data_IF_436237939521
#
_entry.id   IF_436237939521
#
_cell.length_a   1.000
_cell.length_b   1.000
_cell.length_c   1.000
_cell.angle_alpha   90.00
_cell.angle_beta   90.00
_cell.angle_gamma   90.00
#
_symmetry.space_group_name_H-M   'P 1'
#
loop_
_entity.id
_entity.type
_entity.pdbx_description
1 polymer ?
#
# COMPACT_ATOMS: atom_id res chain seq x y z
N UNK A 1 5.67 -5.50 -12.60
CA UNK A 1 4.72 -4.24 -11.91
C UNK A 1 4.75 -3.08 -12.66
N UNK A 2 4.05 -1.93 -12.59
CA UNK A 2 3.72 -0.78 -13.04
C UNK A 2 3.99 0.11 -11.47
N UNK A 3 4.77 1.54 -11.59
CA UNK A 3 4.85 2.35 -10.94
C UNK A 3 3.56 2.59 -9.80
N UNK A 4 2.50 2.93 -10.82
CA UNK A 4 0.97 2.92 -10.12
C UNK A 4 0.67 1.99 -9.27
N UNK A 5 0.67 0.72 -9.72
CA UNK A 5 0.36 -0.12 -8.95
C UNK A 5 1.48 -0.40 -7.21
N UNK A 6 2.95 0.17 -7.31
CA UNK A 6 3.67 0.17 -6.19
C UNK A 6 3.33 1.24 -5.80
N UNK A 7 3.47 2.48 -5.66
CA UNK A 7 2.46 3.44 -5.65
C UNK A 7 1.18 3.25 -4.57
N UNK A 8 0.14 2.83 -5.01
CA UNK A 8 -1.00 2.50 -4.31
C UNK A 8 -0.89 1.04 -3.19
N UNK A 9 0.10 0.29 -3.77
CA UNK A 9 0.65 -0.52 -2.43
C UNK A 9 0.96 -0.18 -1.26
N UNK A 10 2.03 0.81 -1.31
CA UNK A 10 2.13 1.78 -0.60
C UNK A 10 1.62 2.74 0.23
N UNK A 11 0.60 3.17 -0.75
CA UNK A 11 -0.17 3.92 -0.26
C UNK A 11 -1.21 3.34 1.07
N UNK A 12 -1.69 2.04 0.56
CA UNK A 12 -2.91 1.59 1.57
C UNK A 12 -1.75 0.92 2.71
N UNK A 13 -0.45 0.53 2.64
CA UNK A 13 0.30 0.14 3.64
C UNK A 13 0.63 1.00 4.88
N UNK A 14 1.07 2.83 4.17
CA UNK A 14 1.26 3.44 5.08
C UNK A 14 -0.18 4.03 5.76
N UNK A 15 -1.25 4.12 5.21
CA UNK A 15 -2.65 4.12 5.71
C UNK A 15 -2.53 3.22 6.70
N UNK A 16 -2.47 1.67 6.86
CA UNK A 16 -2.66 1.04 7.60
C UNK A 16 -1.78 1.43 9.19
N UNK A 17 -0.33 2.16 8.62
CA UNK A 17 0.61 2.04 10.12
C UNK A 17 0.68 3.49 10.19
N UNK A 18 0.31 4.18 9.44
CA UNK A 18 0.75 5.67 9.78
C UNK A 18 -0.76 6.52 9.64
N UNK A 19 -1.36 6.73 8.87
CA UNK A 19 -2.57 6.75 9.17
C UNK A 19 -3.11 7.90 7.90
N UNK A 20 -1.70 8.20 6.97
CA UNK A 20 -1.73 9.14 6.38
C UNK A 20 -1.17 8.80 4.86
N UNK A 21 -1.77 8.68 3.50
CA UNK A 21 -0.65 8.44 2.49
C UNK A 21 0.36 9.40 2.78
N UNK A 22 1.20 8.81 1.22
CA UNK A 22 2.08 9.94 0.79
C UNK A 22 2.12 10.94 -0.36
N UNK A 23 1.89 12.34 0.27
CA UNK A 23 1.96 13.66 0.18
C UNK A 23 2.22 13.94 -1.34
N UNK A 24 1.48 14.45 -2.38
CA UNK A 24 1.91 14.78 -3.78
C UNK A 24 3.67 15.23 -4.13
N UNK A 25 4.11 15.94 -3.17
CA UNK A 25 5.52 16.13 -3.05
C UNK A 25 6.53 14.64 -3.18
N UNK A 26 5.60 14.06 -2.35
CA UNK A 26 6.73 12.84 -2.06
C UNK A 26 6.62 11.53 -2.88
N UNK A 27 5.38 11.65 -3.75
CA UNK A 27 4.94 10.77 -4.98
C UNK A 27 6.01 11.44 -6.29
N UNK A 28 6.35 13.01 -6.01
CA UNK A 28 6.70 13.16 -7.29
C UNK A 28 8.10 12.62 -7.35
N UNK A 29 8.81 13.14 -5.98
CA UNK A 29 10.19 12.33 -5.70
C UNK A 29 10.12 10.79 -5.64
N UNK A 30 9.35 9.55 -5.58
CA UNK A 30 9.58 8.44 -5.93
C UNK A 30 8.98 8.44 -7.27
N UNK A 31 8.52 8.90 -8.55
CA UNK A 31 8.13 8.92 -9.70
C UNK A 31 9.85 9.54 -10.04
N UNK A 32 10.33 10.86 -9.74
CA UNK A 32 11.81 10.83 -10.13
C UNK A 32 12.53 10.19 -9.92
N UNK A 33 12.60 9.31 -8.77
CA UNK A 33 13.80 8.22 -8.36
C UNK A 33 13.51 7.15 -9.43
N UNK A 34 12.33 6.70 -9.65
CA UNK A 34 11.90 5.77 -10.66
C UNK A 34 12.28 5.81 -12.65
N UNK A 35 12.38 7.21 -12.65
CA UNK A 35 12.95 7.68 -13.50
C UNK A 35 14.68 8.09 -13.63
N UNK A 36 15.09 7.88 -12.89
CA UNK A 36 16.20 7.98 -12.68
C UNK A 36 16.79 9.31 -12.52
N UNK A 37 15.98 10.32 -12.42
CA UNK A 37 16.16 11.60 -12.01
C UNK A 37 16.87 12.06 -11.11
N UNK A 38 17.63 13.31 -10.54
CA UNK A 38 18.29 13.97 -9.62
C UNK A 38 16.99 14.78 -9.12
N UNK A 39 17.37 14.65 -7.77
CA UNK A 39 16.48 15.86 -6.61
C UNK A 39 16.16 17.24 -7.39
N UNK A 40 17.51 18.24 -7.83
CA UNK A 40 17.42 19.00 -8.73
C UNK A 40 17.15 19.01 -10.08
N UNK A 41 16.71 18.01 -10.64
CA UNK A 41 16.16 18.21 -11.58
C UNK A 41 14.31 17.80 -11.40
N UNK A 42 14.49 16.93 -10.41
CA UNK A 42 12.72 16.69 -9.71
C UNK A 42 12.00 18.27 -9.05
N UNK A 43 12.80 18.99 -8.18
CA UNK A 43 12.80 19.99 -7.83
C UNK A 43 12.40 21.11 -9.16
N UNK A 44 13.33 21.47 -9.90
CA UNK A 44 13.24 22.27 -10.76
C UNK A 44 12.01 22.06 -11.85
N UNK A 45 11.64 20.43 -12.35
CA UNK A 45 10.62 20.16 -12.90
C UNK A 45 9.34 20.49 -12.01
N UNK A 46 9.24 20.81 -11.07
CA UNK A 46 7.79 20.67 -9.79
C UNK A 46 7.90 22.23 -9.36
N UNK A 47 8.82 22.89 -9.66
CA UNK A 47 8.66 24.33 -9.15
C UNK A 47 9.63 24.61 -7.73
N UNK A 48 9.93 23.45 -7.02
CA UNK A 48 10.64 23.48 -5.95
C UNK A 48 12.28 24.05 -5.75
N UNK A 49 11.92 24.13 -4.51
CA UNK A 49 13.89 23.78 -4.86
C UNK A 49 14.57 22.75 -4.09
N UNK A 50 15.82 22.32 -4.65
CA UNK A 50 16.63 21.94 -4.91
C UNK A 50 17.01 21.21 -3.62
N UNK A 51 17.49 22.01 -2.52
CA UNK A 51 17.42 22.04 -1.03
C UNK A 51 16.82 21.40 -0.34
N UNK A 52 15.07 21.92 -0.63
CA UNK A 52 13.51 21.20 -0.32
C UNK A 52 13.76 19.94 -0.28
N UNK A 53 14.02 19.53 -1.52
CA UNK A 53 13.65 18.16 -2.03
C UNK A 53 14.87 17.37 -0.92
N UNK A 54 16.20 17.78 -1.08
CA UNK A 54 16.96 17.02 -0.25
C UNK A 54 17.01 16.95 1.02
N UNK A 55 17.14 18.12 1.72
CA UNK A 55 16.78 18.17 2.87
C UNK A 55 15.67 17.78 3.82
N UNK A 56 14.50 17.91 3.25
CA UNK A 56 13.23 17.63 4.16
C UNK A 56 12.30 16.40 3.65
N UNK A 57 11.95 16.77 2.19
CA UNK A 57 11.11 15.57 1.89
C UNK A 57 11.97 13.78 1.42
N UNK A 58 13.23 14.20 1.09
CA UNK A 58 13.70 12.64 0.75
C UNK A 58 14.42 11.80 1.77
N UNK A 59 15.20 12.48 2.66
CA UNK A 59 15.14 11.84 4.41
C UNK A 59 13.72 11.37 5.07
N UNK A 60 12.44 12.22 4.73
CA UNK A 60 10.95 11.90 5.44
C UNK A 60 10.91 10.48 4.67
N UNK A 61 10.79 11.02 3.33
CA UNK A 61 10.18 9.93 2.34
C UNK A 61 11.16 8.04 2.84
N UNK A 62 11.92 8.39 2.59
CA UNK A 62 13.12 7.12 3.13
C UNK A 62 13.21 6.88 4.77
N UNK A 63 12.62 7.59 5.53
CA UNK A 63 12.05 6.99 6.53
C UNK A 63 11.36 6.27 7.11
N UNK A 64 10.14 6.79 6.26
CA UNK A 64 8.46 6.31 6.27
C UNK A 64 8.68 5.05 5.23
N UNK A 65 9.26 5.24 4.09
CA UNK A 65 9.41 3.63 2.97
C UNK A 65 10.13 2.56 4.41
N UNK A 66 11.30 3.19 4.65
CA UNK A 66 11.99 2.16 5.63
C UNK A 66 10.79 1.58 6.71
N UNK A 67 10.61 2.56 7.11
CA UNK A 67 9.25 1.72 8.39
C UNK A 67 8.53 0.80 7.59
N UNK A 68 7.81 0.90 6.59
CA UNK A 68 6.95 0.19 6.26
C UNK A 68 7.11 -1.18 5.81
N UNK A 69 8.51 -1.24 4.95
CA UNK A 69 9.29 -2.01 4.08
C UNK A 69 10.68 -2.97 5.01
N UNK A 70 10.32 -2.44 6.51
CA UNK A 70 11.35 -2.98 6.76
C UNK A 70 12.91 -3.18 7.35
N UNK A 71 12.89 -2.22 6.05
CA UNK A 71 14.47 -2.04 5.39
C UNK A 71 14.96 -0.77 5.21
N UNK A 72 16.28 -0.64 5.54
CA UNK A 72 17.04 0.46 5.02
C UNK A 72 16.77 1.24 3.72
N UNK A 73 16.02 2.30 3.95
CA UNK A 73 15.59 2.60 2.06
C UNK A 73 16.72 3.76 1.90
N UNK A 74 17.26 3.53 0.47
CA UNK A 74 18.39 5.08 -0.01
C UNK A 74 18.24 4.79 -1.36
N UNK A 75 18.44 6.53 -1.73
CA UNK A 75 17.78 7.14 -3.07
C UNK A 75 18.12 5.34 -4.49
N UNK A 76 19.79 4.79 -3.60
CA UNK A 76 20.11 3.74 -5.28
C UNK A 76 18.77 2.53 -4.69
N UNK A 77 18.83 2.08 -3.65
CA UNK A 77 18.09 0.67 -3.62
C UNK A 77 16.31 0.85 -3.15
N UNK A 78 15.85 2.23 -3.76
CA UNK A 78 14.66 2.76 -3.26
C UNK A 78 13.85 2.08 -4.75
N UNK A 79 14.17 1.99 -5.47
CA UNK A 79 13.64 1.91 -6.85
C UNK A 79 13.24 -0.42 -6.31
N UNK A 80 14.69 -0.86 -6.45
CA UNK A 80 14.43 -2.43 -6.18
C UNK A 80 14.49 -2.51 -4.85
N UNK A 81 14.14 -2.11 -4.19
CA UNK A 81 13.38 -2.42 -2.54
C UNK A 81 11.74 -2.22 -3.01
N UNK A 82 11.24 -1.15 -3.34
CA UNK A 82 10.10 -0.75 -3.77
C UNK A 82 9.18 -2.52 -4.71
N UNK A 83 10.06 -2.56 -5.81
CA UNK A 83 9.78 -3.41 -7.01
C UNK A 83 9.35 -4.97 -6.00
N UNK A 84 11.06 -4.79 -5.15
CA UNK A 84 10.77 -6.65 -4.06
C UNK A 84 9.60 -6.29 -3.48
N UNK A 85 9.16 -5.22 -2.96
CA UNK A 85 8.06 -4.59 -1.93
C UNK A 85 6.82 -5.21 -2.66
N UNK A 86 6.53 -4.77 -3.44
CA UNK A 86 5.47 -4.75 -4.60
C UNK A 86 4.99 -6.45 -4.78
N UNK A 87 6.13 -7.11 -5.24
CA UNK A 87 5.98 -8.18 -5.55
C UNK A 87 5.99 -9.58 -4.83
N UNK A 88 6.41 -8.74 -3.41
CA UNK A 88 6.31 -9.89 -1.83
C UNK A 88 4.92 -9.24 -1.37
N UNK A 89 4.08 -8.43 -1.30
CA UNK A 89 2.60 -8.21 -1.32
C UNK A 89 1.78 -8.67 -2.05
N UNK A 90 1.85 -8.77 -3.76
CA UNK A 90 1.28 -9.35 -4.38
C UNK A 90 1.02 -10.70 -4.59
N UNK A 91 1.89 -11.44 -3.98
CA UNK A 91 2.83 -12.74 -3.57
C UNK A 91 1.38 -12.95 -2.59
N UNK A 92 1.96 -12.45 -1.01
CA UNK A 92 0.95 -12.66 -0.44
C UNK A 92 -0.75 -11.97 -0.44
N UNK A 93 -1.35 -11.68 -0.96
CA UNK A 93 -2.19 -11.71 -1.79
C UNK A 93 -2.69 -12.95 -2.18
N UNK A 94 -2.07 -12.97 -3.79
CA UNK A 94 -2.34 -15.11 -4.00
C UNK A 94 -2.41 -15.75 -2.77
N UNK A 95 -1.28 -15.71 -1.49
CA UNK A 95 -1.56 -16.37 -0.50
C UNK A 95 -2.52 -16.50 0.72
N UNK A 96 -3.61 -15.86 0.35
CA UNK A 96 -4.53 -15.90 0.87
C UNK A 96 -5.61 -16.44 -0.34
N UNK A 97 -5.72 -17.79 -0.51
CA UNK A 97 -6.97 -18.09 -1.33
C UNK A 97 -8.01 -17.43 -0.96
N UNK A 98 -8.68 -16.63 -1.75
CA UNK A 98 -9.83 -15.88 -1.75
C UNK A 98 -11.00 -16.93 -0.94
N UNK A 99 -10.79 -16.66 0.18
CA UNK A 99 -12.40 -16.83 1.12
C UNK A 99 -12.73 -15.45 1.31
N UNK A 100 -14.28 -16.07 0.21
CA UNK A 100 -14.57 -14.42 0.72
C UNK A 100 -15.81 -14.30 1.69
N UNK A 101 -14.48 -13.91 2.93
CA UNK A 101 -15.64 -13.48 3.92
C UNK A 101 -15.30 -12.49 4.33
N UNK A 102 -16.43 -11.38 4.24
CA UNK A 102 -17.03 -10.99 5.32
C UNK A 102 -18.08 -9.44 5.34
N UNK A 103 -19.12 -10.05 4.59
CA UNK A 103 -20.36 -9.89 5.05
C UNK A 103 -21.21 -10.46 6.44
N UNK A 104 -20.73 -9.88 7.23
CA UNK A 104 -20.93 -10.36 8.72
C UNK A 104 -22.73 -10.19 8.93
N UNK A 105 -23.23 -10.89 7.86
CA UNK A 105 -24.57 -11.39 7.82
C UNK A 105 -24.16 -12.88 8.12
N UNK A 106 -25.08 -13.37 9.52
CA UNK A 106 -25.24 -14.60 9.43
C UNK A 106 -26.32 -15.11 7.86
N UNK A 107 -26.16 -16.20 6.98
CA UNK A 107 -27.14 -16.12 6.33
C UNK A 107 -28.68 -16.41 6.48
N UNK A 108 -29.90 -15.34 6.64
CA UNK A 108 -30.91 -15.37 6.55
C UNK A 108 -31.48 -16.82 6.34
N UNK A 109 -32.13 -17.68 7.70
CA UNK A 109 -32.38 -18.82 7.37
C UNK A 109 -34.16 -19.07 6.10
N UNK A 110 -33.68 -18.76 5.31
CA UNK A 110 -34.62 -18.80 4.34
C UNK A 110 -35.35 -20.21 3.93
N UNK A 111 -35.60 -20.89 4.99
CA UNK A 111 -35.83 -22.26 4.48
C UNK A 111 -36.68 -22.70 5.35
N UNK A 112 -37.91 -23.22 5.02
CA UNK A 112 -39.00 -24.18 6.00
C UNK A 112 -37.86 -24.99 7.14
N UNK A 113 -37.86 -24.61 8.22
CA UNK A 113 -37.34 -25.61 8.99
C UNK A 113 -37.93 -27.28 8.91
N UNK A 114 -37.24 -28.45 8.26
CA UNK A 114 -37.93 -29.84 8.04
C UNK A 114 -38.36 -30.18 9.72
N UNK A 115 -39.80 -30.77 9.61
CA UNK A 115 -40.53 -31.25 10.51
C UNK A 115 -39.53 -32.28 11.72
N UNK A 116 -38.79 -32.76 11.10
CA UNK A 116 -38.01 -33.74 11.73
C UNK A 116 -36.76 -32.65 12.85
N UNK A 117 -36.89 -31.66 12.46
CA UNK A 117 -35.84 -30.71 13.56
C UNK A 117 -36.30 -31.03 14.85
N UNK A 118 -35.31 -31.09 15.85
CA UNK A 118 -35.38 -30.24 17.04
C UNK A 118 -35.65 -28.95 17.40
N UNK A 119 -35.71 -28.15 16.37
CA UNK A 119 -35.71 -26.85 16.81
C UNK A 119 -37.80 -26.37 16.04
N UNK A 120 -38.00 -27.58 15.35
CA UNK A 120 -39.68 -27.11 14.89
C UNK A 120 -40.79 -26.90 16.34
N UNK A 121 -41.31 -25.63 16.56
CA UNK A 121 -42.02 -25.42 17.51
C UNK A 121 -43.94 -25.92 16.54
N UNK A 122 -44.22 -27.01 17.68
CA UNK A 122 -45.78 -27.45 17.56
C UNK A 122 -46.59 -26.54 17.66
N UNK A 123 -47.34 -25.78 17.16
CA UNK A 123 -48.38 -24.64 17.82
C UNK A 123 -49.83 -26.08 18.25
#
# INVERSE_FOLDING_TARGET
MTLEAILEIINRQLIATQKHPLSSTEVLVVRGIWQYQTYGQIAQAAGYSSGYLTNVVAPELSRRLSAIAGKRVTKKNCRALLEAYGAEQAALDWSHPVYPHRDLSPPFPSGSVPLCSPFYIER
#
